data_IF_878472989384
#
_entry.id   IF_878472989384
#
_cell.length_a   1.000
_cell.length_b   1.000
_cell.length_c   1.000
_cell.angle_alpha   90.00
_cell.angle_beta   90.00
_cell.angle_gamma   90.00
#
_symmetry.space_group_name_H-M   'P 1'
#
loop_
_entity.id
_entity.type
_entity.pdbx_description
1 polymer ?
#
# COMPACT_ATOMS: atom_id res chain seq x y z
N UNK A 1 -18.27 8.34 -33.05
CA UNK A 1 -18.05 7.32 -32.37
C UNK A 1 -18.34 6.82 -31.51
N UNK A 2 -18.88 5.84 -31.07
CA UNK A 2 -18.68 5.52 -29.51
C UNK A 2 -17.42 5.52 -28.90
N UNK A 3 -17.07 4.92 -27.71
CA UNK A 3 -15.78 4.53 -27.05
C UNK A 3 -16.14 3.19 -26.81
N UNK A 4 -15.17 2.34 -27.10
CA UNK A 4 -15.20 0.81 -27.02
C UNK A 4 -14.98 0.54 -25.16
N UNK A 5 -15.85 -0.12 -24.96
CA UNK A 5 -15.86 -0.41 -23.37
C UNK A 5 -15.38 -1.84 -22.67
N UNK A 6 -14.41 -1.40 -21.86
CA UNK A 6 -14.26 -2.68 -21.34
C UNK A 6 -14.73 -3.15 -19.71
N UNK A 7 -15.00 -3.90 -19.37
CA UNK A 7 -15.65 -4.10 -17.79
C UNK A 7 -14.64 -4.41 -16.96
N UNK A 8 -14.67 -4.21 -15.62
CA UNK A 8 -14.47 -4.37 -14.57
C UNK A 8 -15.00 -4.89 -13.47
N UNK A 9 -14.91 -5.70 -12.37
CA UNK A 9 -15.85 -5.87 -11.38
C UNK A 9 -14.86 -6.49 -10.75
N UNK A 10 -14.72 -6.37 -8.80
CA UNK A 10 -14.10 -7.58 -8.15
C UNK A 10 -14.86 -8.91 -8.14
N UNK A 11 -15.76 -8.91 -8.26
CA UNK A 11 -16.17 -10.33 -8.53
C UNK A 11 -15.77 -10.82 -10.10
N UNK A 12 -15.87 -10.21 -10.84
CA UNK A 12 -15.31 -10.77 -12.41
C UNK A 12 -13.66 -11.84 -12.09
N UNK A 13 -13.31 -11.83 -13.84
CA UNK A 13 -12.72 -12.92 -13.55
C UNK A 13 -11.59 -12.14 -14.68
N UNK A 14 -10.15 -12.28 -14.78
CA UNK A 14 -9.32 -11.80 -15.84
C UNK A 14 -9.44 -12.68 -17.17
N UNK A 15 -9.72 -13.39 -17.42
CA UNK A 15 -10.14 -14.84 -18.53
C UNK A 15 -11.39 -14.37 -18.95
N UNK A 16 -12.32 -13.46 -18.50
CA UNK A 16 -13.66 -12.99 -19.28
C UNK A 16 -13.24 -11.91 -20.17
N UNK A 17 -13.64 -11.54 -21.22
CA UNK A 17 -13.57 -10.75 -22.64
C UNK A 17 -13.40 -9.43 -22.09
N UNK A 18 -14.24 -8.97 -20.61
CA UNK A 18 -14.17 -7.50 -20.65
C UNK A 18 -15.74 -6.66 -21.05
N UNK A 19 -16.91 -7.58 -21.44
CA UNK A 19 -18.34 -7.02 -21.43
C UNK A 19 -18.80 -6.76 -20.46
N UNK A 20 -19.52 -6.05 -20.25
CA UNK A 20 -20.85 -5.57 -19.09
C UNK A 20 -20.90 -7.41 -18.45
N UNK A 21 -22.11 -7.96 -19.29
CA UNK A 21 -22.12 -9.72 -18.35
C UNK A 21 -20.77 -10.67 -18.16
N UNK A 22 -19.85 -10.31 -18.61
CA UNK A 22 -18.87 -10.96 -18.67
C UNK A 22 -17.43 -9.60 -17.90
N UNK A 23 -17.36 -9.48 -17.05
CA UNK A 23 -16.38 -8.59 -16.31
C UNK A 23 -14.89 -9.06 -16.04
N UNK A 24 -14.08 -8.15 -16.60
CA UNK A 24 -12.37 -8.74 -15.77
C UNK A 24 -12.49 -8.10 -14.39
N UNK A 25 -11.70 -9.27 -13.62
CA UNK A 25 -10.91 -8.86 -12.37
C UNK A 25 -10.01 -7.28 -12.19
N UNK A 26 -9.27 -7.55 -12.69
CA UNK A 26 -8.29 -6.38 -12.37
C UNK A 26 -8.08 -5.05 -13.68
N UNK A 27 -7.69 -4.16 -13.13
CA UNK A 27 -7.50 -2.96 -14.13
C UNK A 27 -6.38 -3.11 -14.83
N UNK A 28 -5.77 -4.76 -14.09
CA UNK A 28 -4.22 -4.33 -14.79
C UNK A 28 -4.46 -5.34 -16.05
N UNK A 29 -5.53 -6.16 -15.92
CA UNK A 29 -5.67 -7.12 -16.96
C UNK A 29 -6.88 -6.11 -18.64
N UNK A 30 -7.41 -5.32 -17.85
CA UNK A 30 -8.11 -4.56 -19.02
C UNK A 30 -7.64 -3.39 -19.27
N UNK A 31 -6.37 -2.74 -19.08
CA UNK A 31 -5.58 -2.18 -19.52
C UNK A 31 -4.77 -3.07 -20.39
N UNK A 32 -4.31 -4.58 -20.17
CA UNK A 32 -3.67 -5.02 -21.13
C UNK A 32 -4.81 -5.52 -22.51
N UNK A 33 -6.37 -5.54 -22.14
CA UNK A 33 -6.74 -5.23 -23.27
C UNK A 33 -7.07 -4.46 -23.92
N UNK A 34 -6.86 -3.07 -23.55
CA UNK A 34 -7.02 -1.78 -24.39
C UNK A 34 -5.63 -1.51 -24.84
N UNK A 35 -4.37 -2.39 -24.93
CA UNK A 35 -3.70 -2.28 -25.35
C UNK A 35 -3.45 -3.21 -26.62
N UNK A 36 -3.82 -4.03 -26.42
CA UNK A 36 -4.40 -4.94 -27.49
C UNK A 36 -5.27 -4.62 -28.90
N UNK A 37 -6.54 -3.87 -28.11
CA UNK A 37 -7.29 -3.66 -29.41
C UNK A 37 -6.55 -2.06 -29.93
N UNK A 38 -5.82 -1.45 -29.49
CA UNK A 38 -4.58 -0.44 -29.78
C UNK A 38 -3.65 -1.52 -30.81
N UNK A 39 -2.84 -2.36 -30.76
CA UNK A 39 -2.03 -3.11 -31.23
C UNK A 39 -2.29 -3.27 -32.41
N UNK A 40 -3.90 -4.12 -32.51
CA UNK A 40 -4.44 -4.67 -33.53
C UNK A 40 -5.12 -3.77 -34.60
N UNK A 41 -5.59 -2.36 -34.01
CA UNK A 41 -6.47 -1.32 -34.83
C UNK A 41 -7.62 -1.79 -34.91
N UNK A 42 -8.52 -2.38 -33.75
CA UNK A 42 -9.51 -2.61 -33.26
C UNK A 42 -10.07 -1.62 -33.75
N UNK A 43 -11.37 -2.00 -34.10
CA UNK A 43 -12.33 -0.77 -34.71
C UNK A 43 -12.97 0.18 -33.55
N UNK A 44 -13.08 -0.68 -32.06
CA UNK A 44 -13.59 -0.43 -31.14
C UNK A 44 -12.57 0.99 -30.55
N UNK A 45 -11.55 1.32 -30.70
CA UNK A 45 -10.31 1.51 -30.31
C UNK A 45 -10.40 3.48 -31.04
N UNK A 46 -11.92 3.51 -32.15
CA UNK A 46 -11.99 4.50 -32.91
C UNK A 46 -12.35 5.57 -31.83
N UNK A 47 -13.20 5.43 -31.25
CA UNK A 47 -14.24 6.29 -30.12
C UNK A 47 -12.99 6.84 -28.86
N UNK A 48 -12.51 6.34 -29.03
CA UNK A 48 -11.52 5.66 -27.45
C UNK A 48 -12.16 4.80 -26.53
N UNK A 49 -11.49 4.12 -25.71
CA UNK A 49 -11.35 2.99 -24.67
C UNK A 49 -12.02 3.82 -23.02
N UNK A 50 -13.22 3.51 -23.02
CA UNK A 50 -13.62 3.55 -21.52
C UNK A 50 -13.68 2.01 -20.60
N UNK A 51 -12.77 2.14 -19.43
CA UNK A 51 -12.52 1.17 -18.93
C UNK A 51 -13.85 1.46 -17.54
N UNK A 52 -14.41 0.75 -17.29
CA UNK A 52 -16.10 0.95 -16.50
C UNK A 52 -15.51 0.18 -15.36
N UNK A 53 -15.74 0.39 -14.35
CA UNK A 53 -14.82 -0.18 -12.88
C UNK A 53 -16.85 -0.12 -12.35
N UNK A 54 -17.02 -1.35 -12.02
CA UNK A 54 -18.24 -1.49 -10.65
C UNK A 54 -18.16 -1.13 -9.51
N UNK A 55 -18.79 -1.34 -8.72
CA UNK A 55 -18.50 -0.65 -7.49
C UNK A 55 -17.63 -2.05 -6.29
N UNK A 56 -17.17 -1.32 -5.57
CA UNK A 56 -16.01 -2.26 -4.67
C UNK A 56 -14.83 -2.09 -4.42
N UNK A 57 -14.04 -2.88 -4.06
CA UNK A 57 -12.38 -2.49 -3.50
C UNK A 57 -12.05 -3.55 -4.28
N UNK A 58 -11.13 -2.93 -5.16
CA UNK A 58 -10.10 -3.67 -5.54
C UNK A 58 -8.58 -3.79 -5.15
N UNK A 59 -8.43 -5.23 -4.81
CA UNK A 59 -7.01 -5.49 -4.25
C UNK A 59 -5.50 -4.81 -5.10
N UNK A 60 -5.11 -4.28 -4.86
CA UNK A 60 -4.16 -4.58 -5.62
C UNK A 60 -2.90 -5.02 -5.23
N UNK A 61 -2.09 -6.44 -5.37
CA UNK A 61 -0.73 -6.73 -4.67
C UNK A 61 0.16 -6.58 -5.59
N UNK A 62 0.39 -6.16 -6.57
CA UNK A 62 0.95 -5.44 -7.61
C UNK A 62 1.16 -3.58 -8.13
N UNK A 63 1.64 -3.16 -8.39
CA UNK A 63 1.69 -1.67 -8.92
C UNK A 63 0.68 -2.28 -9.89
N UNK A 64 -0.53 -1.01 -10.55
CA UNK A 64 -0.71 -1.04 -11.62
C UNK A 64 0.14 -0.11 -12.66
N UNK A 65 1.07 -0.61 -13.20
CA UNK A 65 1.75 0.33 -14.63
C UNK A 65 0.53 0.77 -15.35
N UNK A 66 0.59 2.18 -15.55
CA UNK A 66 0.09 2.77 -16.58
C UNK A 66 0.89 3.59 -17.66
N UNK A 67 1.27 2.73 -19.36
CA UNK A 67 2.14 3.22 -19.67
C UNK A 67 1.53 4.20 -20.76
N UNK A 68 2.93 4.68 -21.51
CA UNK A 68 2.62 5.68 -22.75
C UNK A 68 1.54 5.10 -23.75
N UNK A 69 1.53 4.30 -24.28
CA UNK A 69 0.73 3.31 -25.24
C UNK A 69 -1.10 2.96 -24.45
N UNK A 70 -0.93 3.59 -23.80
CA UNK A 70 -2.32 3.80 -22.63
C UNK A 70 -3.15 4.81 -22.44
N UNK A 71 -2.38 5.87 -23.12
CA UNK A 71 -2.77 7.21 -23.08
C UNK A 71 -3.67 7.60 -24.48
N UNK A 72 -3.92 6.96 -25.21
CA UNK A 72 -4.51 6.97 -26.42
C UNK A 72 -3.94 8.63 -27.00
N UNK A 73 -5.00 8.92 -27.69
CA UNK A 73 -4.97 10.44 -28.68
C UNK A 73 -6.05 11.09 -28.24
N UNK A 74 -6.10 12.72 -28.59
CA UNK A 74 -7.34 13.43 -28.28
C UNK A 74 -8.47 13.42 -28.83
N UNK A 75 -8.39 12.12 -30.04
CA UNK A 75 -9.39 11.42 -30.98
C UNK A 75 -10.32 10.58 -30.08
N UNK A 76 -9.30 9.20 -29.59
CA UNK A 76 -9.18 8.30 -28.83
C UNK A 76 -8.42 8.31 -27.52
N UNK A 77 -9.15 8.52 -26.58
CA UNK A 77 -8.73 8.88 -25.21
C UNK A 77 -8.90 7.25 -24.68
N UNK A 78 -8.04 7.19 -23.76
CA UNK A 78 -8.59 6.46 -22.57
C UNK A 78 -9.00 6.59 -21.17
N UNK A 79 -10.22 6.29 -21.06
CA UNK A 79 -10.99 6.75 -20.00
C UNK A 79 -10.60 5.80 -18.90
N UNK A 80 -10.60 5.62 -17.63
CA UNK A 80 -10.70 5.14 -16.40
C UNK A 80 -11.88 5.65 -15.76
N UNK A 81 -13.10 5.15 -15.33
CA UNK A 81 -13.99 5.74 -14.47
C UNK A 81 -14.95 4.58 -13.89
N UNK A 82 -15.66 5.23 -12.50
CA UNK A 82 -16.63 4.35 -12.21
C UNK A 82 -17.78 4.25 -13.01
N UNK A 83 -18.73 3.42 -12.54
CA UNK A 83 -19.83 2.94 -13.18
C UNK A 83 -20.69 4.07 -12.25
N UNK A 84 -21.69 4.58 -13.05
CA UNK A 84 -22.10 6.25 -12.27
C UNK A 84 -23.13 5.78 -10.89
N UNK A 85 -22.35 6.81 -10.20
CA UNK A 85 -22.69 6.54 -8.72
C UNK A 85 -22.40 5.54 -7.50
N UNK A 86 -21.41 4.41 -8.53
CA UNK A 86 -20.57 3.42 -8.24
C UNK A 86 -19.53 3.69 -6.87
N UNK A 87 -19.79 3.48 -5.96
CA UNK A 87 -18.19 3.79 -5.17
C UNK A 87 -16.93 2.91 -5.45
N UNK A 88 -15.80 3.23 -6.34
CA UNK A 88 -15.08 2.29 -6.67
C UNK A 88 -13.80 2.79 -5.45
N UNK A 89 -12.81 1.88 -4.98
CA UNK A 89 -11.81 1.61 -4.24
C UNK A 89 -10.72 1.31 -4.54
N UNK A 90 -9.41 1.78 -4.71
CA UNK A 90 -8.24 0.63 -5.28
C UNK A 90 -7.64 0.97 -3.73
N UNK A 91 -6.99 -0.68 -3.77
CA UNK A 91 -6.32 -0.27 -2.41
C UNK A 91 -4.89 -1.29 -2.39
N UNK A 92 -3.68 -1.26 -2.22
CA UNK A 92 -2.80 -1.89 -1.94
C UNK A 92 -2.99 -2.18 -0.21
N UNK A 93 -3.14 -2.04 0.11
CA UNK A 93 -3.71 -2.93 1.83
C UNK A 93 -4.30 -4.42 1.77
N UNK A 94 -3.58 -5.43 2.62
CA UNK A 94 -4.35 -6.32 2.54
C UNK A 94 -5.61 -6.19 3.42
N UNK A 95 -6.52 -6.90 4.05
CA UNK A 95 -7.20 -7.39 4.83
C UNK A 95 -6.92 -8.35 5.68
N UNK A 96 -6.93 -8.01 7.13
CA UNK A 96 -7.09 -8.75 8.01
C UNK A 96 -8.13 -9.18 8.93
N UNK A 97 -8.31 -10.31 8.75
CA UNK A 97 -9.57 -11.39 9.02
C UNK A 97 -9.58 -12.31 10.06
N UNK A 98 -10.11 -12.96 10.39
CA UNK A 98 -10.07 -14.19 11.25
C UNK A 98 -9.51 -13.17 13.32
N UNK A 99 -10.50 -12.25 13.29
CA UNK A 99 -10.17 -11.50 14.67
C UNK A 99 -11.39 -12.42 15.30
N UNK A 100 -10.60 -12.85 16.91
CA UNK A 100 -10.80 -13.58 18.10
C UNK A 100 -10.62 -12.73 18.98
N UNK A 101 -12.12 -12.55 20.45
CA UNK A 101 -11.75 -11.65 21.36
C UNK A 101 -10.97 -12.60 22.63
N UNK A 102 -9.99 -12.07 23.36
CA UNK A 102 -8.97 -12.54 23.84
C UNK A 102 -9.34 -11.44 25.49
N UNK A 103 -10.19 -11.75 26.01
CA UNK A 103 -10.08 -10.55 27.26
C UNK A 103 -10.68 -9.43 26.94
N UNK A 104 -9.87 -8.51 26.78
CA UNK A 104 -10.71 -7.14 26.44
C UNK A 104 -9.53 -6.75 25.37
N UNK A 105 -9.16 -7.50 24.40
CA UNK A 105 -8.41 -7.40 23.18
C UNK A 105 -9.23 -7.80 22.15
N UNK A 106 -8.83 -7.42 20.89
CA UNK A 106 -8.86 -8.37 19.37
C UNK A 106 -7.39 -8.81 19.01
N UNK A 107 -7.50 -9.92 18.58
CA UNK A 107 -6.18 -10.55 18.14
C UNK A 107 -6.71 -11.41 16.79
N UNK A 108 -5.89 -11.45 16.11
CA UNK A 108 -5.80 -11.29 14.85
C UNK A 108 -4.53 -12.37 14.21
N UNK A 109 -4.15 -13.19 13.44
CA UNK A 109 -2.85 -13.70 12.82
C UNK A 109 -2.61 -12.49 11.84
N UNK A 110 -1.47 -12.25 11.85
CA UNK A 110 -0.77 -11.22 10.68
C UNK A 110 -0.64 -12.09 9.55
N UNK A 111 -1.54 -11.76 8.17
CA UNK A 111 -1.73 -12.28 7.19
C UNK A 111 0.32 -12.83 6.75
N UNK A 112 0.09 -13.56 5.76
CA UNK A 112 1.73 -14.28 5.21
C UNK A 112 1.33 -13.43 3.78
N UNK A 113 2.63 -13.01 3.26
CA UNK A 113 2.58 -12.79 2.30
C UNK A 113 3.86 -12.96 1.35
N UNK A 114 4.09 -13.18 0.23
CA UNK A 114 4.83 -14.14 -0.17
C UNK A 114 5.93 -15.31 0.59
N UNK A 115 5.28 -16.14 1.18
CA UNK A 115 6.18 -16.92 2.54
C UNK A 115 6.28 -16.53 3.89
N UNK A 116 6.06 -15.13 3.95
CA UNK A 116 6.95 -14.24 5.15
C UNK A 116 5.64 -14.06 5.83
N UNK A 117 4.78 -13.22 7.37
CA UNK A 117 4.37 -12.65 8.04
C UNK A 117 4.53 -11.40 7.63
N UNK A 118 3.64 -10.49 7.14
CA UNK A 118 3.01 -9.12 6.49
C UNK A 118 4.07 -8.13 7.48
N UNK A 119 4.81 -7.77 7.12
CA UNK A 119 5.70 -6.27 7.67
C UNK A 119 4.71 -4.82 7.09
N UNK A 120 4.05 -4.22 8.05
CA UNK A 120 3.60 -3.35 7.67
C UNK A 120 3.52 -2.39 8.58
N UNK A 121 3.32 -1.03 7.84
CA UNK A 121 3.78 0.29 9.24
C UNK A 121 2.43 1.09 8.97
N UNK A 122 1.34 0.47 8.29
CA UNK A 122 0.14 1.23 8.53
C UNK A 122 -0.84 0.37 8.58
N UNK A 123 -1.48 0.83 9.66
CA UNK A 123 -2.88 0.18 10.11
C UNK A 123 -4.24 0.90 9.92
N UNK A 124 -5.43 -0.02 9.15
CA UNK A 124 -6.53 1.14 8.94
C UNK A 124 -7.61 0.64 9.68
N UNK A 125 -8.64 0.93 10.59
CA UNK A 125 -9.64 0.72 11.45
C UNK A 125 -10.54 1.08 10.91
N UNK A 126 -11.68 0.62 10.56
CA UNK A 126 -12.96 1.48 9.65
C UNK A 126 -12.81 2.63 9.05
N UNK A 127 -11.64 1.93 8.06
CA UNK A 127 -11.55 3.29 7.46
C UNK A 127 -11.03 4.32 7.78
N UNK A 128 -10.50 4.55 9.36
CA UNK A 128 -9.20 5.28 9.42
C UNK A 128 -8.03 4.55 10.01
N UNK A 129 -6.78 5.43 9.63
CA UNK A 129 -5.69 5.04 9.75
C UNK A 129 -5.17 4.86 11.38
N UNK A 130 -4.79 4.40 11.94
CA UNK A 130 -4.19 4.08 13.53
C UNK A 130 -2.95 4.63 13.79
N UNK A 131 -3.24 5.36 14.60
CA UNK A 131 -1.85 6.33 15.60
C UNK A 131 -1.02 4.80 15.45
N UNK A 132 0.52 4.83 15.03
CA UNK A 132 1.51 3.80 15.05
C UNK A 132 1.78 4.22 16.21
N UNK A 133 2.42 3.59 17.73
CA UNK A 133 3.26 3.94 18.92
C UNK A 133 4.48 4.86 18.57
N UNK A 134 4.45 5.93 19.47
CA UNK A 134 5.72 6.35 19.22
C UNK A 134 5.63 7.20 20.31
N UNK A 135 7.13 7.56 20.88
CA UNK A 135 7.64 8.36 21.87
C UNK A 135 6.99 10.23 21.58
N UNK A 136 7.27 10.67 20.87
CA UNK A 136 7.66 12.25 20.33
C UNK A 136 6.71 12.23 18.75
N UNK A 137 5.85 12.93 18.78
CA UNK A 137 5.07 12.95 17.48
C UNK A 137 6.00 13.95 16.67
N UNK A 138 5.68 15.26 17.79
CA UNK A 138 6.30 16.69 17.09
C UNK A 138 7.80 16.80 16.79
N UNK A 139 7.60 17.11 15.29
CA UNK A 139 9.46 17.20 14.40
C UNK A 139 10.16 18.05 15.57
N UNK A 140 10.28 19.08 16.38
CA UNK A 140 10.58 20.01 17.24
C UNK A 140 11.02 19.64 18.53
N UNK A 141 10.49 18.73 18.91
CA UNK A 141 10.58 18.17 20.48
C UNK A 141 11.75 16.56 20.10
N UNK A 142 11.60 16.10 19.02
CA UNK A 142 12.52 15.17 19.00
C UNK A 142 13.66 15.22 19.32
N UNK A 143 14.61 14.05 19.68
CA UNK A 143 15.79 13.97 20.20
C UNK A 143 17.09 13.90 18.96
N UNK A 144 17.90 14.64 19.52
CA UNK A 144 19.36 14.66 18.12
C UNK A 144 20.05 13.77 18.42
N UNK A 145 20.84 13.03 17.08
CA UNK A 145 21.89 12.11 17.49
C UNK A 145 22.93 13.04 18.33
N UNK A 146 23.81 12.32 19.33
CA UNK A 146 24.72 12.95 19.74
C UNK A 146 26.28 12.51 18.75
N UNK A 147 25.85 11.49 18.46
CA UNK A 147 27.46 11.00 17.65
C UNK A 147 26.86 9.41 17.03
N UNK A 148 27.54 9.46 15.49
CA UNK A 148 27.91 8.60 14.89
C UNK A 148 29.36 7.53 15.06
N UNK A 149 28.91 6.34 15.00
CA UNK A 149 30.35 5.40 14.84
C UNK A 149 29.78 4.51 13.82
N UNK A 150 30.20 4.79 12.60
CA UNK A 150 30.11 4.00 11.51
C UNK A 150 31.03 3.26 11.07
N UNK A 151 31.90 2.88 11.78
CA UNK A 151 32.93 1.65 11.91
C UNK A 151 31.84 0.40 12.17
N UNK A 152 31.91 0.85 13.84
CA UNK A 152 30.64 0.03 14.38
C UNK A 152 29.43 -0.60 14.23
N UNK A 153 28.77 0.42 13.42
CA UNK A 153 27.23 1.16 13.10
C UNK A 153 26.44 0.99 14.33
N UNK A 154 26.98 2.20 15.08
CA UNK A 154 26.65 2.24 16.67
C UNK A 154 25.77 3.81 16.29
N UNK A 155 24.93 4.47 16.94
CA UNK A 155 24.30 5.69 17.08
C UNK A 155 24.19 5.81 18.50
N UNK A 156 25.11 6.97 18.73
CA UNK A 156 24.82 7.66 20.38
C UNK A 156 23.76 8.58 20.65
N UNK A 157 23.06 8.04 21.50
CA UNK A 157 21.66 9.06 21.55
C UNK A 157 21.07 9.62 23.08
N UNK A 158 20.79 10.12 23.43
CA UNK A 158 20.66 10.88 24.57
C UNK A 158 19.71 9.75 25.74
N UNK A 159 20.02 9.56 26.33
CA UNK A 159 19.51 8.33 27.40
C UNK A 159 17.65 8.42 27.73
N UNK A 160 17.65 9.50 27.69
CA UNK A 160 16.23 10.13 27.63
C UNK A 160 15.32 9.13 26.82
N UNK A 161 15.81 9.60 25.28
CA UNK A 161 15.46 8.98 24.06
C UNK A 161 15.09 7.28 24.23
N UNK A 162 15.92 6.40 25.01
CA UNK A 162 16.39 5.09 24.84
C UNK A 162 15.23 4.71 26.42
N UNK A 163 15.48 5.36 27.17
CA UNK A 163 14.90 4.69 28.81
C UNK A 163 13.73 3.88 28.38
N UNK A 164 13.00 4.69 27.42
CA UNK A 164 11.15 3.81 28.04
C UNK A 164 11.38 2.50 27.30
N UNK A 165 12.38 1.98 25.90
CA UNK A 165 12.63 0.97 25.26
C UNK A 165 13.09 -0.06 25.53
N UNK A 166 13.77 0.20 27.06
CA UNK A 166 14.74 -0.81 27.76
C UNK A 166 13.97 -1.19 28.91
N UNK A 167 14.58 -2.44 29.53
CA UNK A 167 14.08 -2.66 31.03
C UNK A 167 15.52 -1.49 32.12
N UNK A 168 15.22 -2.36 33.51
CA UNK A 168 16.22 -1.95 34.27
C UNK A 168 17.54 -2.65 34.46
N UNK A 169 17.49 -3.36 32.92
CA UNK A 169 18.76 -3.93 32.93
C UNK A 169 19.35 -3.96 31.55
N UNK A 170 19.05 -2.76 30.84
CA UNK A 170 19.30 -2.10 29.04
C UNK A 170 18.71 -3.00 28.19
N UNK A 171 17.59 -4.13 28.83
CA UNK A 171 17.28 -5.35 27.40
C UNK A 171 16.38 -4.22 27.06
N UNK A 172 16.12 -4.66 25.53
CA UNK A 172 14.83 -4.26 24.49
C UNK A 172 13.91 -4.82 25.44
N UNK A 173 12.74 -3.97 25.67
CA UNK A 173 11.27 -4.24 25.92
C UNK A 173 10.85 -4.93 24.92
N UNK A 174 10.97 -4.14 23.79
CA UNK A 174 10.27 -4.49 22.34
C UNK A 174 11.07 -5.32 21.57
N UNK A 175 10.91 -6.53 20.83
CA UNK A 175 11.65 -7.16 19.85
C UNK A 175 11.10 -6.37 18.60
N UNK A 176 10.67 -5.51 18.12
CA UNK A 176 10.35 -4.83 16.98
C UNK A 176 10.42 -3.11 17.39
N UNK A 177 11.17 -3.07 18.30
CA UNK A 177 11.91 -0.95 18.23
C UNK A 177 11.99 -1.06 17.64
N UNK A 178 11.58 0.40 16.75
CA UNK A 178 12.68 1.36 15.67
C UNK A 178 12.27 2.57 15.71
N UNK A 179 13.66 2.89 15.17
CA UNK A 179 14.19 4.14 15.42
C UNK A 179 13.67 5.27 14.13
N UNK A 180 13.57 5.97 14.33
CA UNK A 180 12.85 6.99 13.24
C UNK A 180 14.08 8.08 12.99
N UNK A 181 14.65 7.98 11.64
CA UNK A 181 15.52 8.97 11.40
C UNK A 181 15.14 9.97 11.14
N UNK A 182 15.10 11.53 11.21
CA UNK A 182 14.99 12.21 10.27
C UNK A 182 16.44 12.95 9.80
N UNK A 183 16.76 12.59 8.32
CA UNK A 183 17.58 13.33 7.48
C UNK A 183 17.29 14.45 6.54
N UNK A 184 18.04 15.43 6.03
CA UNK A 184 17.86 16.87 5.38
C UNK A 184 16.49 16.14 4.62
N UNK A 185 16.89 14.93 3.77
CA UNK A 185 16.19 14.76 2.15
C UNK A 185 15.75 13.38 2.79
N UNK A 186 15.65 12.59 3.64
CA UNK A 186 14.69 11.44 3.81
C UNK A 186 14.52 11.50 5.14
N UNK A 187 13.78 10.21 5.26
CA UNK A 187 13.03 9.60 6.65
C UNK A 187 13.70 8.06 6.86
N UNK A 188 14.85 7.72 7.75
CA UNK A 188 15.29 6.42 7.75
C UNK A 188 14.17 6.16 8.57
N UNK A 189 14.05 4.75 8.58
CA UNK A 189 13.00 3.59 9.81
C UNK A 189 14.23 2.52 9.50
N UNK A 190 14.68 2.16 11.19
CA UNK A 190 16.01 1.63 11.34
C UNK A 190 15.26 0.75 12.22
N UNK A 191 15.40 -0.79 12.39
CA UNK A 191 15.18 -1.57 13.27
C UNK A 191 16.13 -1.42 14.40
N UNK A 192 15.99 -1.02 15.58
CA UNK A 192 16.90 -1.32 16.37
C UNK A 192 17.23 -3.05 17.01
N UNK A 193 18.95 -3.62 17.20
CA UNK A 193 19.06 -4.49 17.49
C UNK A 193 19.04 -4.96 18.64
N UNK A 194 19.83 -4.08 19.21
CA UNK A 194 20.69 -3.53 20.88
C UNK A 194 21.18 -2.74 21.27
N UNK A 195 20.64 -2.27 22.37
CA UNK A 195 20.74 -1.04 22.92
C UNK A 195 21.75 -1.01 24.48
N UNK A 196 22.76 -0.29 24.57
CA UNK A 196 24.01 -0.29 25.47
C UNK A 196 23.51 1.24 26.57
N UNK A 197 23.48 1.00 27.95
CA UNK A 197 23.59 2.58 28.60
C UNK A 197 24.53 2.62 28.68
N UNK A 198 25.65 3.80 28.68
CA UNK A 198 26.78 4.32 28.57
C UNK A 198 26.51 4.95 30.45
#
# INVERSE_FOLDING_TARGET
LSAGEIWISPQGNDFNDGTRPSPKATLTSALRQAREWRRTDDERVRGGITICMEGGTYALYEPVFIRPEDSGTEDSPTVIRPVADEKVVLSGGIRIGGWKKQGKLWVADVPMFNGRPLDFRQLWVNGKKAVRARDVEDFEKMNRICSVDEKNEILYVPAVAIRRLVDGKGALKAKYAEMVLHQMWCVANLRIRSVELA
#
